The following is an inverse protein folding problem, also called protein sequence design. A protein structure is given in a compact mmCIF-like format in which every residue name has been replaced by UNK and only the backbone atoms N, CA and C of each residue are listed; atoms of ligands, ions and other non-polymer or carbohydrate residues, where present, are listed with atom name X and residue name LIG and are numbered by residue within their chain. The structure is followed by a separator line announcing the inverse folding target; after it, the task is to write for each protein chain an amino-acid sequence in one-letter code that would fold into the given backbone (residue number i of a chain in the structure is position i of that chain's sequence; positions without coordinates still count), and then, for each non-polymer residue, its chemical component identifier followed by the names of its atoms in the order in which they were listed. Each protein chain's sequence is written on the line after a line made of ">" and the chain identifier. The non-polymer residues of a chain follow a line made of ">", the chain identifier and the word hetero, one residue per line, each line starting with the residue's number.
data_IF_449499420030
#
_entry.id   IF_449499420030
#
_cell.length_a   1.000
_cell.length_b   1.000
_cell.length_c   1.000
_cell.angle_alpha   90.00
_cell.angle_beta   90.00
_cell.angle_gamma   90.00
#
_symmetry.space_group_name_H-M   'P 1'
#
loop_
_entity.id
_entity.type
_entity.pdbx_description
1 polymer ?
#
# COMPACT_ATOMS: atom_id res chain seq x y z
N UNK A 1 -17.31 -48.95 30.83
CA UNK A 1 -18.04 -49.23 29.35
C UNK A 1 -18.76 -48.12 29.06
N UNK A 2 -19.57 -47.05 30.04
CA UNK A 2 -20.22 -45.86 29.41
C UNK A 2 -19.32 -44.46 28.84
N UNK A 3 -18.36 -44.21 29.80
CA UNK A 3 -17.47 -43.74 29.39
C UNK A 3 -17.04 -43.78 27.80
N UNK A 4 -16.50 -45.31 27.61
CA UNK A 4 -15.73 -46.01 26.17
C UNK A 4 -17.05 -45.45 25.17
N UNK A 5 -18.11 -45.15 25.29
CA UNK A 5 -19.28 -45.46 24.70
C UNK A 5 -19.54 -44.08 23.96
N UNK A 6 -19.03 -43.30 24.88
CA UNK A 6 -19.64 -41.41 24.56
C UNK A 6 -18.18 -41.28 23.60
N UNK A 7 -16.51 -41.59 24.67
CA UNK A 7 -15.86 -41.04 24.10
C UNK A 7 -15.60 -41.63 22.56
N UNK A 8 -16.23 -42.84 22.24
CA UNK A 8 -16.42 -43.29 20.92
C UNK A 8 -17.26 -42.85 19.86
N UNK A 9 -18.83 -42.69 20.48
CA UNK A 9 -19.53 -41.23 19.65
C UNK A 9 -19.32 -39.74 19.16
N UNK A 10 -17.87 -39.54 20.65
CA UNK A 10 -17.22 -37.92 20.21
C UNK A 10 -16.94 -37.87 19.24
N UNK A 11 -15.44 -39.02 18.98
CA UNK A 11 -14.53 -39.24 17.88
C UNK A 11 -15.06 -39.46 16.76
N UNK A 12 -16.08 -40.69 16.64
CA UNK A 12 -16.95 -40.43 15.47
C UNK A 12 -17.75 -39.65 14.87
N UNK A 13 -18.44 -38.28 16.00
CA UNK A 13 -19.00 -36.90 15.38
C UNK A 13 -17.78 -36.07 15.04
N UNK A 14 -16.84 -35.64 15.33
CA UNK A 14 -15.34 -35.25 14.87
C UNK A 14 -14.89 -35.97 13.66
N UNK A 15 -15.13 -37.01 13.43
CA UNK A 15 -14.65 -37.80 12.19
C UNK A 15 -15.35 -37.17 11.11
N UNK A 16 -16.94 -37.14 11.63
CA UNK A 16 -17.98 -37.30 10.32
C UNK A 16 -18.28 -35.74 10.13
N UNK A 17 -17.87 -34.46 11.04
CA UNK A 17 -17.70 -32.93 10.94
C UNK A 17 -16.36 -32.52 10.67
N UNK A 18 -15.42 -33.22 10.61
CA UNK A 18 -14.13 -33.01 9.76
C UNK A 18 -14.47 -33.42 7.72
N UNK A 19 -15.11 -34.16 7.30
CA UNK A 19 -15.78 -34.20 6.17
C UNK A 19 -16.39 -32.48 5.61
N UNK A 20 -16.95 -32.43 6.44
CA UNK A 20 -17.73 -31.29 5.86
C UNK A 20 -16.71 -29.91 5.94
N UNK A 21 -15.34 -30.05 6.68
CA UNK A 21 -13.87 -29.09 5.91
C UNK A 21 -13.64 -29.60 4.85
N UNK A 22 -13.04 -30.49 4.14
CA UNK A 22 -12.96 -31.13 2.67
C UNK A 22 -13.59 -30.86 1.79
N UNK A 23 -13.01 -29.28 1.71
CA UNK A 23 -13.24 -29.05 0.18
C UNK A 23 -12.29 -29.51 -0.82
N UNK A 24 -12.84 -29.49 -2.11
CA UNK A 24 -11.65 -30.05 -3.45
C UNK A 24 -11.11 -28.91 -3.38
N UNK A 25 -9.98 -28.26 -4.22
CA UNK A 25 -9.37 -27.69 -4.63
C UNK A 25 -10.03 -26.73 -5.72
N UNK A 26 -10.45 -25.90 -5.45
CA UNK A 26 -11.29 -24.77 -6.21
C UNK A 26 -10.37 -24.47 -7.50
N UNK A 27 -10.20 -24.97 -8.82
CA UNK A 27 -9.57 -24.80 -9.94
C UNK A 27 -10.00 -23.72 -10.85
N UNK A 28 -11.33 -23.35 -10.68
CA UNK A 28 -12.20 -22.19 -11.39
C UNK A 28 -11.22 -21.14 -11.98
N UNK A 29 -11.35 -20.67 -13.01
CA UNK A 29 -10.25 -19.43 -13.58
C UNK A 29 -10.96 -17.83 -12.73
N UNK A 30 -9.72 -17.38 -11.99
CA UNK A 30 -10.35 -16.21 -11.36
C UNK A 30 -11.24 -14.93 -12.09
N UNK A 31 -10.94 -15.21 -13.38
CA UNK A 31 -12.19 -14.39 -14.42
C UNK A 31 -13.41 -14.78 -14.76
N UNK A 32 -13.61 -16.42 -13.90
CA UNK A 32 -15.08 -16.67 -13.82
C UNK A 32 -15.85 -16.93 -13.07
N UNK A 33 -14.86 -16.65 -11.93
CA UNK A 33 -15.75 -16.20 -10.43
C UNK A 33 -16.52 -14.76 -10.28
N UNK A 34 -17.40 -14.80 -9.51
CA UNK A 34 -18.49 -13.91 -9.25
C UNK A 34 -17.92 -12.69 -8.62
N UNK A 35 -16.44 -12.92 -7.71
CA UNK A 35 -15.84 -11.91 -7.49
C UNK A 35 -15.57 -11.39 -8.37
N UNK A 36 -14.98 -11.78 -9.26
CA UNK A 36 -14.56 -10.88 -10.49
C UNK A 36 -15.15 -9.88 -11.76
N UNK A 37 -16.57 -10.74 -11.82
CA UNK A 37 -17.42 -10.34 -12.57
C UNK A 37 -18.03 -8.78 -11.82
N UNK A 38 -18.59 -9.14 -10.21
CA UNK A 38 -18.80 -8.11 -9.83
C UNK A 38 -17.78 -6.87 -9.85
N UNK A 39 -16.51 -7.57 -9.54
CA UNK A 39 -15.60 -6.44 -9.45
C UNK A 39 -15.56 -5.11 -10.91
N UNK A 40 -15.72 -6.10 -11.84
CA UNK A 40 -15.68 -5.43 -13.28
C UNK A 40 -17.13 -4.59 -13.62
N UNK A 41 -18.22 -4.85 -13.17
CA UNK A 41 -19.14 -4.42 -13.33
C UNK A 41 -19.45 -3.06 -12.53
N UNK A 42 -19.06 -3.28 -11.35
CA UNK A 42 -18.56 -2.12 -10.55
C UNK A 42 -17.74 -0.98 -11.05
N UNK A 43 -16.83 -1.60 -11.85
CA UNK A 43 -15.67 -0.21 -12.50
C UNK A 43 -16.49 -0.18 -13.24
N UNK A 44 -16.97 -0.80 -14.53
CA UNK A 44 -17.66 -0.42 -15.66
C UNK A 44 -18.55 0.73 -15.13
N UNK A 45 -19.12 0.39 -14.58
CA UNK A 45 -20.60 1.54 -13.53
C UNK A 45 -19.85 2.69 -13.06
N UNK A 46 -18.18 2.65 -13.05
CA UNK A 46 -17.98 4.43 -12.62
C UNK A 46 -17.67 4.98 -13.64
N UNK A 47 -17.82 4.08 -14.83
CA UNK A 47 -17.05 5.09 -15.82
C UNK A 47 -18.32 6.10 -16.30
N UNK A 48 -19.77 5.66 -15.74
CA UNK A 48 -20.69 6.43 -16.35
C UNK A 48 -20.63 7.99 -15.42
N UNK A 49 -19.62 7.68 -14.52
CA UNK A 49 -19.83 8.97 -13.18
C UNK A 49 -18.81 10.03 -13.65
N UNK A 50 -17.84 9.68 -14.09
CA UNK A 50 -16.87 11.08 -14.83
C UNK A 50 -17.50 11.95 -16.48
N UNK A 51 -17.19 12.89 -16.58
CA UNK A 51 -17.26 13.81 -17.42
C UNK A 51 -16.21 14.00 -18.46
N UNK A 52 -15.85 13.98 -19.30
CA UNK A 52 -14.28 14.56 -19.95
C UNK A 52 -14.90 15.94 -19.79
N UNK A 53 -12.80 16.19 -19.43
CA UNK A 53 -13.07 18.03 -19.41
C UNK A 53 -11.91 18.18 -20.77
N UNK A 54 -12.09 18.74 -21.63
CA UNK A 54 -11.30 19.27 -22.66
C UNK A 54 -10.71 20.93 -22.43
N UNK A 55 -9.30 20.86 -23.15
CA UNK A 55 -8.71 21.92 -22.45
C UNK A 55 -7.26 21.88 -22.67
N UNK A 56 -6.55 23.10 -22.54
CA UNK A 56 -5.18 22.66 -22.56
C UNK A 56 -4.48 22.04 -21.16
N UNK A 57 -3.49 21.01 -21.67
CA UNK A 57 -2.91 20.59 -20.84
C UNK A 57 -1.98 20.77 -19.95
N UNK A 58 -1.58 21.39 -18.78
CA UNK A 58 -1.07 21.53 -17.94
C UNK A 58 0.01 20.89 -16.89
N UNK A 59 1.19 20.96 -17.51
CA UNK A 59 1.78 19.92 -16.78
C UNK A 59 3.15 20.41 -15.82
N UNK A 60 2.92 20.04 -14.39
CA UNK A 60 4.32 20.87 -13.70
C UNK A 60 4.85 19.54 -13.31
N UNK A 61 6.09 19.42 -12.99
CA UNK A 61 7.72 18.13 -12.51
C UNK A 61 8.23 18.84 -11.45
N UNK A 62 8.22 17.84 -10.35
CA UNK A 62 8.62 18.17 -8.69
C UNK A 62 9.21 17.08 -8.49
N UNK A 63 10.41 17.15 -7.90
CA UNK A 63 11.37 16.09 -7.34
C UNK A 63 11.96 17.05 -5.65
N UNK A 64 12.25 15.91 -5.03
CA UNK A 64 12.65 16.64 -3.51
C UNK A 64 13.02 15.21 -2.72
N UNK A 65 14.10 15.29 -2.22
CA UNK A 65 15.05 14.12 -1.39
C UNK A 65 14.21 13.39 0.11
N UNK A 66 14.10 12.06 -0.15
CA UNK A 66 13.54 11.23 1.11
C UNK A 66 14.70 10.98 1.79
N UNK A 67 16.33 11.17 1.50
CA UNK A 67 17.20 11.15 2.55
C UNK A 67 17.22 11.48 4.42
N UNK A 68 17.04 11.12 4.95
CA UNK A 68 16.76 11.35 6.35
C UNK A 68 18.04 11.93 7.09
N UNK A 69 17.98 12.42 8.05
CA UNK A 69 19.49 13.49 8.08
C UNK A 69 19.95 12.16 9.62
N UNK A 70 20.90 11.46 9.27
CA UNK A 70 21.71 11.08 10.51
C UNK A 70 22.81 11.78 11.55
N UNK A 71 22.05 11.67 12.49
CA UNK A 71 22.85 12.30 13.48
C UNK A 71 23.32 11.56 14.47
N UNK A 72 24.55 11.87 15.40
CA UNK A 72 25.45 11.22 16.32
C UNK A 72 24.60 11.15 17.74
N UNK A 73 25.20 9.40 18.20
CA UNK A 73 24.29 9.51 19.53
C UNK A 73 24.55 10.13 20.51
N UNK A 74 25.52 11.18 20.26
CA UNK A 74 25.39 12.24 21.00
C UNK A 74 24.76 13.39 20.63
N UNK A 75 23.96 13.34 20.49
CA UNK A 75 22.99 14.55 20.00
C UNK A 75 21.38 14.17 20.65
N UNK A 76 20.72 15.12 20.74
CA UNK A 76 19.10 15.22 21.11
C UNK A 76 18.98 14.81 19.80
N UNK A 77 18.03 13.78 19.47
CA UNK A 77 17.34 13.15 18.45
C UNK A 77 15.93 14.46 18.52
N UNK A 78 15.87 15.04 17.60
CA UNK A 78 15.19 15.88 16.54
C UNK A 78 13.89 14.83 15.85
N UNK A 79 13.10 15.70 15.40
CA UNK A 79 11.83 15.49 14.39
C UNK A 79 12.68 15.22 12.88
N UNK A 80 12.46 14.18 12.42
CA UNK A 80 13.31 14.00 10.79
C UNK A 80 15.40 13.73 11.21
N UNK A 81 15.28 13.13 12.39
CA UNK A 81 16.79 12.78 12.55
C UNK A 81 17.18 11.62 12.88
N UNK A 82 17.82 10.45 12.81
CA UNK A 82 17.85 9.38 12.81
C UNK A 82 19.23 9.12 13.40
N UNK A 83 19.85 8.09 14.17
CA UNK A 83 21.18 7.67 13.89
C UNK A 83 21.20 6.40 12.85
N UNK A 84 20.47 5.69 12.79
CA UNK A 84 19.99 4.44 11.95
C UNK A 84 18.96 4.41 11.53
N UNK A 85 18.53 3.41 10.35
CA UNK A 85 17.79 3.23 10.15
C UNK A 85 17.79 1.72 9.83
N UNK A 86 16.97 0.75 9.50
CA UNK A 86 17.21 -0.84 8.57
C UNK A 86 16.56 -0.47 7.09
N UNK A 87 16.92 -1.05 6.11
CA UNK A 87 16.21 -1.03 4.74
C UNK A 87 15.11 -2.00 4.88
N UNK A 88 14.16 -1.33 4.02
CA UNK A 88 12.84 -2.21 4.08
C UNK A 88 12.83 -3.45 3.12
N UNK A 89 12.27 -4.29 2.90
CA UNK A 89 11.80 -5.77 2.02
C UNK A 89 12.29 -6.82 2.17
N UNK A 90 13.81 -6.96 2.63
CA UNK A 90 14.09 -7.97 2.60
C UNK A 90 14.49 -8.69 4.24
N UNK A 91 13.37 -9.27 4.94
CA UNK A 91 12.83 -9.96 5.95
C UNK A 91 14.47 -10.88 6.81
N UNK A 92 14.84 -11.32 5.87
CA UNK A 92 16.12 -11.84 6.10
C UNK A 92 17.17 -11.08 6.72
N UNK A 93 17.21 -9.77 6.65
CA UNK A 93 18.30 -9.22 7.07
C UNK A 93 18.24 -9.08 8.89
N UNK A 94 17.33 -9.06 8.95
CA UNK A 94 16.55 -8.93 10.47
C UNK A 94 16.69 -7.94 11.46
N UNK A 95 16.58 -6.95 10.70
CA UNK A 95 16.75 -5.43 11.05
C UNK A 95 17.92 -4.59 11.19
N UNK A 96 19.05 -5.67 9.79
CA UNK A 96 20.15 -5.14 10.13
C UNK A 96 20.23 -3.82 9.23
N UNK A 97 20.81 -2.39 10.26
CA UNK A 97 21.06 -1.48 9.74
C UNK A 97 21.51 -0.64 8.24
N UNK A 98 21.17 0.05 7.91
CA UNK A 98 22.09 0.85 6.56
C UNK A 98 23.12 0.76 7.00
N UNK A 99 24.59 0.62 6.14
CA UNK A 99 25.67 1.04 6.49
C UNK A 99 26.24 2.49 5.29
N UNK A 100 25.81 2.30 4.62
CA UNK A 100 25.68 3.54 3.20
C UNK A 100 24.39 3.86 2.84
N UNK A 101 24.41 5.34 1.82
CA UNK A 101 23.91 5.81 1.08
C UNK A 101 24.51 5.88 -0.16
N UNK A 102 24.08 4.89 -1.27
CA UNK A 102 24.39 4.74 -2.32
C UNK A 102 24.25 5.49 -3.13
N UNK A 103 22.77 5.48 -3.46
CA UNK A 103 22.02 6.46 -4.65
C UNK A 103 21.27 7.44 -3.06
N UNK A 104 20.62 8.84 -4.25
CA UNK A 104 19.31 9.42 -3.23
C UNK A 104 18.06 8.69 -3.58
N UNK A 105 17.16 8.80 -2.75
CA UNK A 105 16.36 8.40 -2.26
C UNK A 105 15.35 9.74 -2.83
N UNK A 106 13.68 9.78 -3.62
CA UNK A 106 13.35 10.76 -4.26
C UNK A 106 11.48 10.45 -4.19
N UNK A 107 10.52 11.75 -3.66
CA UNK A 107 9.77 12.09 -3.78
C UNK A 107 9.91 12.68 -5.16
N UNK A 108 9.07 11.93 -6.48
CA UNK A 108 8.44 12.61 -7.71
C UNK A 108 7.01 13.10 -7.67
N UNK A 109 7.14 14.07 -8.19
CA UNK A 109 5.58 14.26 -8.98
C UNK A 109 5.43 14.61 -9.63
N UNK A 110 4.20 14.39 -11.21
CA UNK A 110 3.77 15.35 -11.92
C UNK A 110 2.74 15.66 -11.50
N UNK A 111 2.13 16.81 -11.52
CA UNK A 111 1.12 17.54 -11.86
C UNK A 111 0.50 17.53 -12.63
N UNK A 112 -0.55 17.10 -13.12
CA UNK A 112 -1.22 17.37 -14.49
C UNK A 112 -2.96 18.22 -14.59
N UNK A 113 -2.92 19.30 -14.92
CA UNK A 113 -3.85 20.05 -14.78
C UNK A 113 -4.90 20.15 -16.24
N UNK A 114 -6.11 20.20 -16.72
CA UNK A 114 -6.74 21.00 -17.34
C UNK A 114 -8.01 21.89 -16.96
N UNK A 115 -8.16 23.01 -17.03
CA UNK A 115 -8.88 24.03 -16.71
C UNK A 115 -8.38 23.86 -15.24
N UNK A 116 -9.23 24.01 -14.19
CA UNK A 116 -9.34 24.20 -12.72
C UNK A 116 -8.99 22.93 -12.22
N UNK A 117 -9.14 21.16 -12.84
CA UNK A 117 -9.15 20.14 -12.34
C UNK A 117 -7.55 19.68 -12.05
N UNK A 118 -6.91 19.59 -11.16
CA UNK A 118 -5.49 19.11 -11.23
C UNK A 118 -5.26 17.94 -10.56
N UNK A 119 -4.54 17.35 -10.84
CA UNK A 119 -4.60 15.72 -10.59
C UNK A 119 -2.54 15.71 -10.37
N UNK A 120 -2.11 14.80 -9.60
CA UNK A 120 -1.17 14.78 -8.67
C UNK A 120 -0.74 13.10 -8.87
N UNK A 121 0.31 12.56 -9.64
CA UNK A 121 1.18 11.72 -10.04
C UNK A 121 2.43 11.59 -8.92
N UNK A 122 2.41 10.94 -7.46
CA UNK A 122 3.37 10.87 -7.18
C UNK A 122 4.35 9.63 -7.17
N UNK A 123 5.07 9.39 -7.50
CA UNK A 123 6.43 7.98 -7.03
C UNK A 123 7.22 8.73 -6.30
N UNK A 124 7.26 7.87 -5.39
CA UNK A 124 8.26 7.30 -4.48
C UNK A 124 9.12 6.37 -4.29
N UNK A 125 10.38 6.77 -4.05
CA UNK A 125 11.63 5.44 -4.03
C UNK A 125 11.31 4.92 -2.70
N UNK A 126 10.75 3.82 -2.49
CA UNK A 126 10.10 3.49 -1.13
C UNK A 126 9.63 1.43 -1.63
N UNK A 127 9.81 1.04 -0.56
CA UNK A 127 9.02 -0.47 -0.84
C UNK A 127 7.45 -0.44 -0.91
N UNK A 128 6.72 0.61 -0.09
CA UNK A 128 5.55 0.61 -0.27
C UNK A 128 4.92 1.96 0.12
N UNK A 129 4.04 2.37 0.28
CA UNK A 129 3.33 3.48 1.06
C UNK A 129 3.04 3.19 1.79
N UNK A 130 3.15 3.42 3.14
CA UNK A 130 2.05 2.76 4.55
C UNK A 130 1.00 3.40 4.53
N UNK A 131 -0.12 3.25 5.02
CA UNK A 131 -1.34 3.25 5.00
C UNK A 131 -1.26 4.84 5.70
N UNK A 132 -0.32 4.82 7.36
CA UNK A 132 -0.48 6.24 7.48
C UNK A 132 -0.36 7.24 7.37
N UNK A 133 1.05 7.27 6.26
CA UNK A 133 1.92 8.17 5.33
C UNK A 133 0.54 8.61 4.59
N UNK A 134 -0.01 7.37 3.81
CA UNK A 134 -0.82 7.79 2.76
C UNK A 134 -2.07 9.05 3.38
N UNK A 135 -2.34 8.59 4.89
CA UNK A 135 -3.70 9.07 5.60
C UNK A 135 -2.97 10.75 5.79
N UNK A 136 -2.23 11.02 5.93
CA UNK A 136 -1.15 12.05 7.21
C UNK A 136 -1.23 13.00 6.09
N UNK A 137 -0.61 12.79 4.84
CA UNK A 137 -0.22 13.29 3.65
C UNK A 137 -1.51 13.75 2.66
N UNK A 138 -2.15 12.95 2.89
CA UNK A 138 -4.14 13.73 2.29
C UNK A 138 -4.65 14.58 3.35
N UNK A 139 -4.67 14.31 3.98
CA UNK A 139 -4.87 14.88 5.39
C UNK A 139 -4.24 16.65 5.50
N UNK A 140 -2.97 16.24 5.35
CA UNK A 140 -2.20 18.23 5.27
C UNK A 140 -2.06 18.85 4.15
N UNK A 141 -2.25 17.92 3.13
CA UNK A 141 -2.75 18.59 1.69
C UNK A 141 -3.92 19.15 1.56
N UNK A 142 -5.61 18.29 2.45
CA UNK A 142 -6.17 18.82 2.10
C UNK A 142 -6.80 20.00 2.74
N UNK A 143 -6.01 20.06 4.10
CA UNK A 143 -6.21 21.14 5.01
C UNK A 143 -5.33 22.41 4.59
N UNK A 144 -4.19 22.32 4.11
CA UNK A 144 -3.48 23.61 3.49
C UNK A 144 -3.75 23.97 1.87
N UNK A 145 -4.19 22.98 1.24
CA UNK A 145 -3.95 23.26 -0.11
C UNK A 145 -5.49 22.98 -0.43
N UNK A 146 -6.19 22.48 -0.29
CA UNK A 146 -7.92 22.45 -0.42
C UNK A 146 -7.45 20.81 -1.50
N UNK A 147 -6.31 19.80 -1.54
CA UNK A 147 -6.41 18.80 -2.69
C UNK A 147 -6.62 17.88 -1.87
N UNK A 148 -7.89 17.18 -2.36
CA UNK A 148 -8.75 15.98 -1.61
C UNK A 148 -7.93 14.61 -2.31
N UNK A 149 -8.17 13.71 -1.15
CA UNK A 149 -7.73 12.08 -1.74
C UNK A 149 -7.52 11.56 -3.09
N UNK A 150 -8.87 12.49 -3.78
CA UNK A 150 -9.68 11.61 -5.24
C UNK A 150 -7.87 12.39 -6.33
N UNK A 151 -7.50 13.52 -5.51
CA UNK A 151 -6.92 14.15 -6.56
C UNK A 151 -5.16 13.52 -6.94
N UNK A 152 -5.31 12.57 -5.64
CA UNK A 152 -3.70 12.10 -5.46
C UNK A 152 -3.44 10.59 -5.58
N UNK A 153 -2.41 10.53 -6.68
CA UNK A 153 -2.15 8.59 -6.91
C UNK A 153 -0.41 8.63 -6.29
N UNK A 154 -0.80 8.03 -5.13
CA UNK A 154 0.96 7.65 -4.48
C UNK A 154 1.00 6.44 -5.12
N UNK A 155 1.84 6.32 -4.98
CA UNK A 155 2.94 4.71 -5.99
C UNK A 155 4.40 5.05 -5.21
N UNK A 156 4.70 3.40 -4.96
CA UNK A 156 5.96 3.08 -4.46
C UNK A 156 6.86 2.49 -5.48
N UNK A 157 7.86 2.59 -5.62
CA UNK A 157 9.42 1.71 -6.77
C UNK A 157 9.44 0.32 -6.57
N UNK A 158 9.23 -0.32 -5.40
CA UNK A 158 9.04 -1.13 -4.46
C UNK A 158 10.60 -1.92 -4.34
N UNK A 159 11.62 -0.21 -4.45
CA UNK A 159 12.54 -1.08 -3.77
C UNK A 159 12.94 -1.71 -2.26
N UNK A 160 13.75 -2.57 -2.26
CA UNK A 160 14.41 -3.49 -1.67
C UNK A 160 15.58 -2.84 -0.98
N UNK A 161 16.11 -1.39 -2.00
CA UNK A 161 17.28 -0.73 -1.08
C UNK A 161 17.20 0.28 -0.60
N UNK A 162 15.82 0.71 -0.09
CA UNK A 162 15.09 2.23 -0.20
C UNK A 162 14.76 1.70 1.79
N UNK A 163 14.11 2.67 2.33
CA UNK A 163 13.42 3.12 3.59
C UNK A 163 11.73 2.09 3.28
#
# INVERSE_FOLDING_TARGET
>A
MKAVKIISGIALFLFLVSFLFIQPVDTTPYFETAYYQNTRAALDSLQKLHSLSEGNLQVGFSRTTLIPQFVSDSEPQQVNQFTEIPLAGYGNRKGAKTSKIHDSLFVKCVALQVQNEPVFLVALDLLIVPQEIRIEVTHRLKEKYGIGREQLYLSATHSHSSL
#
